data_IF_925523903468
#
_entry.id   IF_925523903468
#
_cell.length_a   1.000
_cell.length_b   1.000
_cell.length_c   1.000
_cell.angle_alpha   90.00
_cell.angle_beta   90.00
_cell.angle_gamma   90.00
#
_symmetry.space_group_name_H-M   'P 1'
#
loop_
_entity.id
_entity.type
_entity.pdbx_description
1 polymer ?
#
# COMPACT_ATOMS: atom_id res chain seq x y z
N UNK A 1 8.40 2.01 -5.00
CA UNK A 1 7.63 1.09 -4.62
C UNK A 1 7.27 0.52 -3.27
N UNK A 2 8.43 -0.15 -2.42
CA UNK A 2 8.49 -0.47 -1.04
C UNK A 2 8.19 0.61 -0.34
N UNK A 3 8.66 1.87 -0.14
CA UNK A 3 7.82 2.84 0.45
C UNK A 3 6.44 2.96 0.41
N UNK A 4 5.83 3.00 -0.21
CA UNK A 4 4.68 3.38 -0.33
C UNK A 4 3.71 1.92 0.52
N UNK A 5 3.79 0.97 0.51
CA UNK A 5 3.55 -0.63 1.18
C UNK A 5 3.87 0.01 2.88
N UNK A 6 4.22 1.25 3.66
CA UNK A 6 4.65 1.35 4.35
C UNK A 6 3.63 2.02 5.07
N UNK A 7 2.98 3.01 4.55
CA UNK A 7 1.77 3.59 4.31
C UNK A 7 -0.13 2.82 3.94
N UNK A 8 0.45 1.62 3.77
CA UNK A 8 -1.13 1.39 3.30
C UNK A 8 -2.25 0.39 4.69
N UNK A 9 -3.32 0.35 4.62
CA UNK A 9 -4.04 -0.12 5.45
C UNK A 9 -4.26 -1.40 4.85
N UNK A 10 -4.37 -1.61 3.84
CA UNK A 10 -5.24 -2.97 2.81
C UNK A 10 -4.63 -2.86 1.50
N UNK A 11 -4.11 -3.91 0.95
CA UNK A 11 -3.76 -4.24 -0.02
C UNK A 11 -4.66 -5.23 -0.79
N UNK A 12 -4.70 -4.55 -2.51
CA UNK A 12 -5.41 -5.33 -3.25
C UNK A 12 -4.22 -6.27 -4.35
N UNK A 13 -4.00 -7.71 -4.38
CA UNK A 13 -3.04 -8.10 -5.27
C UNK A 13 -3.39 -8.18 -6.67
N UNK A 14 -3.17 -7.56 -7.60
CA UNK A 14 -4.14 -8.44 -9.04
C UNK A 14 -2.85 -9.19 -9.68
N UNK A 15 -3.84 -10.39 -10.27
CA UNK A 15 -3.06 -11.06 -10.55
C UNK A 15 -3.14 -11.92 -11.94
N UNK A 16 -2.19 -12.05 -13.03
CA UNK A 16 -2.89 -12.26 -14.30
C UNK A 16 -3.25 -13.50 -14.24
N UNK A 17 -4.38 -14.29 -14.59
CA UNK A 17 -4.96 -15.62 -14.67
C UNK A 17 -4.39 -16.26 -15.71
N UNK A 18 -3.70 -15.95 -16.84
CA UNK A 18 -2.94 -16.48 -17.77
C UNK A 18 -1.37 -16.93 -17.42
N UNK A 19 -0.98 -15.73 -17.04
CA UNK A 19 0.45 -16.11 -16.56
C UNK A 19 0.75 -16.41 -14.89
N UNK A 20 -0.16 -16.38 -14.08
CA UNK A 20 0.11 -17.03 -12.97
C UNK A 20 1.08 -16.46 -11.57
N UNK A 21 1.10 -16.61 -11.10
CA UNK A 21 2.38 -16.27 -10.20
C UNK A 21 3.49 -15.98 -10.25
N UNK A 22 4.12 -14.56 -10.88
CA UNK A 22 5.38 -14.38 -11.50
C UNK A 22 6.38 -14.03 -10.42
N UNK A 23 7.60 -13.70 -11.07
CA UNK A 23 8.70 -13.33 -9.54
C UNK A 23 8.54 -12.40 -9.07
N UNK A 24 7.86 -11.35 -9.89
CA UNK A 24 7.29 -9.76 -9.53
C UNK A 24 6.42 -9.82 -7.96
N UNK A 25 5.47 -10.75 -8.72
CA UNK A 25 4.13 -11.33 -7.57
C UNK A 25 4.70 -11.78 -5.86
N UNK A 26 5.71 -13.00 -6.05
CA UNK A 26 6.23 -12.83 -5.08
C UNK A 26 7.39 -12.10 -4.26
N UNK A 27 7.96 -11.25 -5.05
CA UNK A 27 8.78 -10.40 -4.23
C UNK A 27 8.10 -8.76 -3.58
N UNK A 28 6.18 -8.35 -3.99
CA UNK A 28 5.39 -7.85 -3.79
C UNK A 28 4.54 -8.47 -2.81
N UNK A 29 4.57 -9.88 -2.49
CA UNK A 29 4.08 -10.68 -1.50
C UNK A 29 4.83 -10.37 -0.35
N UNK A 30 6.51 -10.64 -0.36
CA UNK A 30 7.00 -10.67 0.77
C UNK A 30 7.45 -9.66 1.37
N UNK A 31 7.37 -8.30 0.47
CA UNK A 31 6.92 -7.29 1.01
C UNK A 31 5.69 -6.45 1.79
N UNK A 32 4.51 -7.33 1.45
CA UNK A 32 3.55 -6.99 2.07
C UNK A 32 3.35 -7.67 3.60
N UNK A 33 4.01 -9.08 3.39
CA UNK A 33 4.12 -9.90 4.54
C UNK A 33 4.87 -9.00 5.77
N UNK A 34 5.87 -8.26 4.98
CA UNK A 34 7.00 -7.80 5.87
C UNK A 34 6.67 -6.35 7.06
N UNK A 35 5.73 -5.79 5.87
CA UNK A 35 4.90 -4.56 6.48
C UNK A 35 3.91 -4.98 7.14
N UNK A 36 3.42 -6.27 7.41
CA UNK A 36 2.47 -6.48 7.62
C UNK A 36 1.07 -6.13 6.98
N UNK A 37 1.21 -5.72 5.82
CA UNK A 37 0.23 -5.10 5.29
C UNK A 37 -1.00 -6.36 4.79
N UNK A 38 -2.34 -6.53 5.37
CA UNK A 38 -3.57 -7.22 5.12
C UNK A 38 -4.23 -7.13 3.46
N UNK A 39 -4.08 -8.19 2.87
CA UNK A 39 -4.14 -8.65 1.73
C UNK A 39 -5.38 -8.82 1.42
N UNK A 40 -5.72 -8.64 -0.39
CA UNK A 40 -7.02 -9.27 -0.90
C UNK A 40 -6.27 -9.52 -2.15
N UNK A 41 -6.41 -10.47 -3.09
CA UNK A 41 -6.04 -11.24 -3.96
C UNK A 41 -7.12 -11.01 -5.30
N UNK A 42 -6.89 -10.47 -6.24
CA UNK A 42 -7.64 -10.42 -7.42
C UNK A 42 -7.18 -11.07 -8.84
N UNK A 43 -7.29 -12.50 -9.05
CA UNK A 43 -6.56 -12.85 -9.92
C UNK A 43 -7.67 -12.41 -11.94
N UNK A 44 -7.41 -11.48 -11.88
CA UNK A 44 -7.80 -11.61 -12.88
C UNK A 44 -7.58 -11.46 -14.42
N UNK A 45 -8.15 -11.44 -15.86
CA UNK A 45 -8.31 -12.07 -17.08
C UNK A 45 -8.58 -13.50 -17.40
N UNK A 46 -9.30 -14.12 -16.33
CA UNK A 46 -9.95 -15.43 -16.25
C UNK A 46 -10.93 -15.27 -17.91
N UNK A 47 -11.17 -14.45 -18.58
CA UNK A 47 -11.77 -14.46 -19.60
C UNK A 47 -10.90 -15.26 -20.97
N UNK A 48 -9.76 -15.05 -20.48
CA UNK A 48 -8.24 -15.72 -21.40
C UNK A 48 -8.65 -17.08 -21.45
N UNK A 49 -8.49 -17.61 -23.05
CA UNK A 49 -8.24 -18.81 -23.12
C UNK A 49 -6.62 -19.51 -21.94
N UNK A 50 -6.91 -20.62 -21.78
CA UNK A 50 -5.72 -21.34 -20.75
C UNK A 50 -5.91 -21.07 -19.04
N UNK A 51 -6.98 -19.75 -18.64
CA UNK A 51 -7.29 -19.53 -17.04
C UNK A 51 -7.64 -20.84 -16.65
N UNK A 52 -7.36 -21.73 -15.62
CA UNK A 52 -8.35 -22.69 -14.44
C UNK A 52 -8.06 -21.92 -13.38
N UNK A 53 -8.70 -22.16 -12.54
CA UNK A 53 -9.40 -21.55 -11.39
C UNK A 53 -8.85 -22.12 -10.23
N UNK A 54 -9.16 -23.97 -10.56
CA UNK A 54 -8.46 -24.70 -9.87
C UNK A 54 -7.24 -24.63 -9.69
N UNK A 55 -6.25 -24.75 -10.63
CA UNK A 55 -5.07 -25.15 -10.95
C UNK A 55 -3.95 -23.48 -10.36
N UNK A 56 -4.76 -22.61 -10.67
CA UNK A 56 -4.72 -21.18 -10.05
C UNK A 56 -4.50 -21.31 -8.17
N UNK A 57 -5.44 -22.04 -7.99
CA UNK A 57 -5.51 -21.90 -6.73
C UNK A 57 -5.20 -22.78 -5.48
N UNK A 58 -4.42 -24.10 -6.42
CA UNK A 58 -3.07 -24.72 -5.73
C UNK A 58 -1.74 -23.95 -5.93
N UNK A 59 -1.80 -23.43 -6.97
CA UNK A 59 -0.60 -22.31 -7.59
C UNK A 59 -0.22 -21.54 -6.59
N UNK A 60 -1.42 -20.79 -5.96
CA UNK A 60 -1.10 -19.85 -4.77
C UNK A 60 -1.28 -19.78 -3.43
N UNK A 61 -2.30 -21.44 -3.27
CA UNK A 61 -1.56 -22.31 -2.24
C UNK A 61 -0.24 -22.15 -1.76
N UNK A 62 0.29 -22.60 -2.58
CA UNK A 62 1.61 -23.48 -2.63
C UNK A 62 2.80 -22.57 -2.58
N UNK A 63 2.05 -21.10 -3.25
CA UNK A 63 3.35 -20.17 -3.96
C UNK A 63 3.28 -18.67 -2.92
N UNK A 64 1.86 -18.33 -2.53
CA UNK A 64 2.46 -17.60 -1.72
C UNK A 64 1.81 -17.80 -0.46
N UNK A 65 0.26 -18.39 0.56
CA UNK A 65 0.20 -18.97 1.44
C UNK A 65 -0.60 -20.19 1.40
N UNK A 66 -0.78 -20.93 2.09
CA UNK A 66 -1.45 -21.88 2.48
C UNK A 66 -3.18 -21.37 2.63
N UNK A 67 -3.11 -20.15 3.37
CA UNK A 67 -4.14 -19.29 4.11
C UNK A 67 -5.12 -18.80 2.91
N UNK A 68 -4.22 -18.70 1.73
CA UNK A 68 -5.42 -18.52 0.60
C UNK A 68 -6.78 -18.80 0.07
N UNK A 69 -7.64 -18.34 0.07
CA UNK A 69 -9.35 -19.24 0.11
C UNK A 69 -10.23 -18.24 -1.08
N UNK A 70 -10.45 -19.19 -1.51
CA UNK A 70 -11.54 -18.81 -2.67
C UNK A 70 -13.07 -17.91 -2.10
N UNK A 71 -13.03 -16.67 -2.31
CA UNK A 71 -14.12 -16.50 -2.00
C UNK A 71 -15.45 -15.87 -3.38
N UNK A 72 -14.93 -16.80 -3.90
CA UNK A 72 -16.26 -17.06 -5.77
C UNK A 72 -16.48 -18.00 -5.32
N UNK A 73 -16.38 -18.94 -4.78
CA UNK A 73 -17.36 -20.14 -4.51
C UNK A 73 -18.13 -20.25 -3.62
N UNK A 74 -18.95 -21.42 -3.70
CA UNK A 74 -20.43 -21.29 -2.63
C UNK A 74 -20.19 -20.86 -1.08
N UNK A 75 -20.68 -19.91 -0.33
CA UNK A 75 -20.48 -19.87 1.20
C UNK A 75 -20.13 -20.63 2.33
N UNK A 76 -20.73 -22.09 1.71
CA UNK A 76 -20.36 -23.07 2.39
C UNK A 76 -19.08 -23.61 1.81
N UNK A 77 -18.38 -24.05 1.00
CA UNK A 77 -17.46 -23.89 0.37
C UNK A 77 -16.35 -23.04 1.17
N UNK A 78 -16.85 -21.78 1.00
CA UNK A 78 -15.54 -20.80 1.70
C UNK A 78 -15.15 -21.10 3.12
N UNK A 79 -16.80 -21.43 3.39
CA UNK A 79 -16.28 -21.22 5.24
C UNK A 79 -15.70 -22.21 5.98
N UNK A 80 -15.93 -23.86 4.97
CA UNK A 80 -15.37 -25.14 5.67
C UNK A 80 -13.58 -24.72 5.31
N UNK A 81 -13.12 -23.99 4.22
CA UNK A 81 -11.67 -23.33 3.98
C UNK A 81 -11.46 -21.97 5.38
N UNK A 82 -12.50 -21.50 5.34
CA UNK A 82 -11.62 -20.54 6.24
C UNK A 82 -11.98 -21.54 8.21
N UNK A 83 -12.78 -22.04 8.06
CA UNK A 83 -12.73 -22.96 9.34
C UNK A 83 -11.20 -23.94 9.67
N UNK A 84 -10.66 -24.22 8.70
CA UNK A 84 -8.98 -24.14 8.27
C UNK A 84 -7.87 -23.53 9.03
N UNK A 85 -8.10 -21.67 8.43
CA UNK A 85 -7.06 -21.21 8.70
C UNK A 85 -7.32 -20.39 10.44
N UNK A 86 -8.04 -20.70 11.08
CA UNK A 86 -8.13 -20.60 12.31
C UNK A 86 -9.15 -21.10 13.13
N UNK A 87 -8.33 -21.35 14.61
CA UNK A 87 -9.48 -21.62 15.94
C UNK A 87 -10.92 -21.21 16.13
N UNK A 88 -10.91 -19.92 15.72
CA UNK A 88 -12.12 -19.32 16.01
C UNK A 88 -13.19 -19.59 15.20
N UNK A 89 -12.66 -19.51 13.89
CA UNK A 89 -13.73 -19.94 12.65
C UNK A 89 -13.85 -21.52 12.68
N UNK A 90 -13.52 -22.22 12.80
CA UNK A 90 -13.12 -23.71 13.29
C UNK A 90 -14.17 -24.03 14.64
N UNK A 91 -14.43 -23.10 15.69
CA UNK A 91 -15.25 -23.18 16.67
C UNK A 91 -16.81 -23.10 16.35
N UNK A 92 -16.58 -21.57 14.82
CA UNK A 92 -18.13 -21.12 15.04
C UNK A 92 -18.74 -22.09 14.17
N UNK A 93 -17.92 -22.69 12.88
CA UNK A 93 -18.16 -23.68 11.70
C UNK A 93 -19.03 -24.84 12.57
N UNK A 94 -18.44 -25.31 13.90
CA UNK A 94 -18.92 -26.26 14.38
C UNK A 94 -19.95 -26.21 15.27
N UNK A 95 -20.33 -25.07 15.75
CA UNK A 95 -20.94 -24.51 16.18
C UNK A 95 -22.58 -23.99 15.86
N UNK A 96 -22.17 -23.33 14.80
CA UNK A 96 -23.31 -22.93 13.83
C UNK A 96 -23.69 -23.14 12.69
N UNK A 97 -22.50 -23.78 11.99
CA UNK A 97 -22.34 -24.20 10.21
C UNK A 97 -22.04 -22.65 9.96
N UNK A 98 -21.32 -22.06 10.52
CA UNK A 98 -21.03 -20.59 9.52
C UNK A 98 -19.70 -19.94 10.17
N UNK A 99 -19.45 -19.50 9.21
CA UNK A 99 -18.22 -18.31 9.98
C UNK A 99 -18.86 -16.97 9.87
N UNK A 100 -19.19 -16.14 10.56
CA UNK A 100 -19.42 -14.46 10.62
C UNK A 100 -18.51 -13.78 10.16
N UNK A 101 -19.19 -12.53 9.35
CA UNK A 101 -18.15 -11.81 8.54
C UNK A 101 -17.37 -10.77 9.50
N UNK A 102 -17.56 -10.52 10.73
CA UNK A 102 -16.92 -9.71 12.14
C UNK A 102 -15.49 -10.93 11.93
N UNK A 103 -15.81 -12.03 12.15
CA UNK A 103 -14.62 -13.43 12.26
C UNK A 103 -13.59 -13.36 11.16
N UNK A 104 -14.58 -13.06 10.13
CA UNK A 104 -13.72 -13.22 8.69
C UNK A 104 -12.95 -11.88 8.62
N UNK A 105 -13.32 -10.98 9.38
CA UNK A 105 -12.88 -9.13 8.63
C UNK A 105 -11.19 -9.41 9.82
N UNK A 106 -11.79 -9.95 11.31
CA UNK A 106 -10.21 -9.89 11.78
C UNK A 106 -10.00 -11.07 11.63
N UNK A 107 -9.79 -12.55 11.04
CA UNK A 107 -8.97 -13.00 10.13
C UNK A 107 -7.82 -12.16 9.22
N UNK A 108 -8.03 -11.53 8.26
CA UNK A 108 -7.95 -10.68 6.75
C UNK A 108 -7.37 -9.41 7.85
N UNK A 109 -7.67 -8.92 9.13
CA UNK A 109 -6.90 -8.16 9.47
C UNK A 109 -4.84 -8.61 10.36
N UNK A 110 -5.41 -9.72 10.81
CA UNK A 110 -4.54 -10.19 11.34
C UNK A 110 -3.69 -11.10 10.37
N UNK A 111 -3.87 -11.06 9.15
CA UNK A 111 -3.36 -11.81 7.40
C UNK A 111 -3.64 -13.59 8.27
N UNK A 112 -4.43 -13.89 8.47
CA UNK A 112 -5.14 -15.11 8.92
C UNK A 112 -5.35 -15.75 8.00
N UNK A 113 -5.96 -14.98 6.94
CA UNK A 113 -6.47 -15.67 5.53
C UNK A 113 -6.22 -14.34 4.79
N UNK A 114 -6.14 -14.98 2.98
CA UNK A 114 -6.18 -14.14 2.47
C UNK A 114 -7.44 -14.39 0.90
N UNK A 115 -8.06 -13.66 1.10
CA UNK A 115 -9.58 -14.03 0.21
C UNK A 115 -9.09 -13.32 -1.37
N UNK A 116 -9.36 -14.29 -1.74
CA UNK A 116 -9.18 -14.85 -3.59
C UNK A 116 -10.45 -14.46 -4.38
N UNK A 117 -10.70 -13.94 -5.41
CA UNK A 117 -11.41 -13.50 -6.08
C UNK A 117 -10.93 -13.45 -7.75
N UNK A 118 -11.44 -14.77 -8.40
CA UNK A 118 -11.22 -14.42 -10.16
C UNK A 118 -12.42 -13.94 -10.66
N UNK A 119 -11.96 -13.17 -11.43
CA UNK A 119 -12.51 -12.36 -12.85
C UNK A 119 -12.01 -12.02 -14.01
N UNK A 120 -12.85 -10.65 -14.85
CA UNK A 120 -12.08 -9.96 -15.97
C UNK A 120 -12.51 -8.50 -15.39
N UNK A 121 -11.65 -7.87 -14.81
CA UNK A 121 -11.46 -6.07 -14.67
C UNK A 121 -12.23 -5.75 -15.96
N UNK A 122 -11.78 -5.57 -17.43
CA UNK A 122 -12.42 -5.82 -18.87
C UNK A 122 -14.08 -6.02 -18.63
N UNK A 123 -14.45 -7.20 -18.50
CA UNK A 123 -15.86 -7.04 -18.82
C UNK A 123 -16.33 -6.75 -17.29
N UNK A 124 -15.96 -6.89 -16.10
CA UNK A 124 -16.77 -6.44 -14.60
C UNK A 124 -17.24 -7.94 -14.29
N UNK A 125 -16.71 -8.75 -14.47
CA UNK A 125 -16.55 -9.69 -14.04
C UNK A 125 -15.97 -10.07 -12.88
N UNK A 126 -16.51 -10.16 -11.56
CA UNK A 126 -16.07 -10.58 -10.15
C UNK A 126 -15.62 -9.21 -9.34
N UNK A 127 -15.64 -7.74 -10.08
CA UNK A 127 -15.30 -6.85 -9.57
C UNK A 127 -16.15 -5.94 -8.75
N UNK A 128 -17.46 -6.33 -8.56
CA UNK A 128 -18.51 -6.37 -7.73
C UNK A 128 -18.11 -6.88 -6.33
N UNK A 129 -18.23 -8.19 -6.61
CA UNK A 129 -17.86 -9.41 -5.53
C UNK A 129 -16.49 -8.67 -4.23
N UNK A 130 -15.37 -8.73 -5.07
CA UNK A 130 -14.42 -7.90 -4.42
C UNK A 130 -14.60 -6.81 -4.30
N UNK A 131 -15.25 -5.36 -4.53
CA UNK A 131 -15.91 -4.51 -3.85
C UNK A 131 -16.58 -4.63 -2.78
N UNK A 132 -17.50 -5.48 -2.73
CA UNK A 132 -18.23 -5.81 -1.59
C UNK A 132 -17.51 -6.65 -0.95
N UNK A 133 -16.60 -7.06 -0.87
CA UNK A 133 -15.97 -7.96 0.64
C UNK A 133 -14.93 -7.01 0.88
N UNK A 134 -14.02 -5.53 0.00
CA UNK A 134 -13.75 -4.60 0.74
C UNK A 134 -14.83 -3.75 1.71
N UNK A 135 -15.94 -3.62 1.72
CA UNK A 135 -16.93 -3.09 2.64
C UNK A 135 -16.90 -3.67 3.29
N UNK A 136 -17.30 -4.87 3.33
CA UNK A 136 -17.31 -5.75 4.47
C UNK A 136 -16.42 -6.27 5.45
N UNK A 137 -15.14 -6.63 4.89
CA UNK A 137 -14.08 -7.60 5.52
C UNK A 137 -12.70 -6.84 5.60
N UNK A 138 -13.04 -5.26 5.45
CA UNK A 138 -11.68 -4.44 5.84
C UNK A 138 -12.34 -3.43 7.25
N UNK A 139 -11.38 -2.83 8.17
CA UNK A 139 -12.14 -2.62 9.48
C UNK A 139 -10.85 -1.19 9.67
N UNK A 140 -11.84 0.16 9.92
CA UNK A 140 -11.44 1.12 9.67
C UNK A 140 -10.29 1.13 11.00
N UNK A 141 -9.07 1.74 10.76
CA UNK A 141 -7.72 1.36 12.15
C UNK A 141 -8.12 2.56 12.93
N UNK A 142 -7.68 2.09 13.81
CA UNK A 142 -8.19 2.67 15.21
C UNK A 142 -6.50 3.90 15.58
N UNK A 143 -6.69 4.96 14.86
CA UNK A 143 -5.62 6.18 14.87
C UNK A 143 -5.99 6.49 16.08
N UNK A 144 -4.38 6.93 17.01
CA UNK A 144 -4.11 7.62 17.77
C UNK A 144 -4.93 9.54 17.72
N UNK A 145 -4.95 9.72 18.98
CA UNK A 145 -5.24 11.32 18.71
C UNK A 145 -4.06 12.57 18.76
N UNK A 146 -2.85 11.67 19.08
CA UNK A 146 -1.88 12.51 18.82
C UNK A 146 -1.18 12.45 17.66
N UNK A 147 -0.93 14.03 17.03
CA UNK A 147 -0.94 14.14 16.16
C UNK A 147 0.74 13.15 15.40
N UNK A 148 0.29 12.90 13.90
CA UNK A 148 1.11 11.79 13.52
C UNK A 148 1.17 11.63 11.97
N UNK A 149 2.39 11.72 11.48
CA UNK A 149 2.47 11.74 9.64
C UNK A 149 3.86 11.07 9.49
N UNK A 150 3.45 9.87 8.24
CA UNK A 150 4.43 9.69 7.39
C UNK A 150 4.71 10.19 6.44
N UNK A 151 5.82 10.40 6.07
CA UNK A 151 6.57 10.68 4.57
C UNK A 151 6.71 9.43 4.03
N UNK A 152 6.22 9.37 2.84
CA UNK A 152 6.42 7.83 1.86
C UNK A 152 6.60 8.06 0.71
N UNK A 153 6.80 9.72 0.04
CA UNK A 153 6.74 10.00 -1.29
C UNK A 153 7.29 11.76 -1.64
N UNK A 154 8.12 11.73 -2.40
CA UNK A 154 8.29 13.34 -2.97
C UNK A 154 8.29 13.20 -3.96
N UNK A 155 7.71 14.38 -4.67
CA UNK A 155 7.59 14.26 -6.31
C UNK A 155 7.35 15.67 -6.78
N UNK A 156 7.37 16.45 -7.81
CA UNK A 156 7.39 17.58 -8.26
C UNK A 156 6.55 17.94 -8.92
N UNK A 157 5.29 18.85 -8.91
CA UNK A 157 3.85 19.17 -9.77
C UNK A 157 4.46 19.94 -11.17
N UNK A 158 3.45 19.79 -12.24
CA UNK A 158 3.87 20.42 -13.35
C UNK A 158 4.54 21.83 -13.47
N UNK A 159 4.46 22.20 -12.41
CA UNK A 159 5.53 23.53 -12.18
C UNK A 159 6.83 23.30 -11.40
N UNK A 160 7.33 22.33 -11.43
CA UNK A 160 8.29 22.09 -10.28
C UNK A 160 8.19 22.50 -8.85
N UNK A 161 7.01 22.97 -8.62
CA UNK A 161 6.82 23.00 -7.20
C UNK A 161 7.13 21.58 -6.36
N UNK A 162 7.85 21.13 -5.10
CA UNK A 162 8.18 19.98 -4.32
C UNK A 162 6.93 20.34 -3.70
N UNK A 163 6.36 18.57 -3.88
CA UNK A 163 5.43 18.13 -3.30
C UNK A 163 5.88 16.73 -2.08
N UNK A 164 5.08 17.42 -0.78
CA UNK A 164 6.07 15.73 0.53
C UNK A 164 4.64 15.03 0.68
N UNK A 165 4.71 13.95 0.04
CA UNK A 165 3.46 13.15 -0.20
C UNK A 165 3.59 12.49 1.72
N UNK A 166 2.84 12.44 2.32
CA UNK A 166 2.59 12.12 3.18
C UNK A 166 0.73 11.08 3.45
N UNK A 167 0.70 10.19 4.50
CA UNK A 167 -0.16 10.04 5.42
C UNK A 167 -0.35 10.34 6.87
N UNK A 168 -1.69 10.40 7.46
CA UNK A 168 -1.33 11.26 8.33
C UNK A 168 -2.14 10.16 9.15
N UNK A 169 -1.16 9.71 10.44
CA UNK A 169 -1.30 8.42 11.25
C UNK A 169 -1.98 8.93 12.44
N UNK A 170 -1.98 9.65 12.79
CA UNK A 170 -2.82 10.56 13.80
C UNK A 170 -3.10 11.92 14.01
N UNK A 171 -4.08 12.27 15.17
CA UNK A 171 -4.37 13.71 14.90
C UNK A 171 -5.19 14.30 14.10
N UNK A 172 -4.38 15.69 13.79
CA UNK A 172 -5.14 16.37 12.80
C UNK A 172 -3.66 17.38 12.20
N UNK A 173 -3.15 16.76 10.76
CA UNK A 173 -2.94 18.31 10.19
C UNK A 173 -3.54 19.54 9.47
N UNK A 174 -2.76 20.48 9.95
CA UNK A 174 -3.43 22.14 9.18
C UNK A 174 -2.58 22.43 8.28
N UNK A 175 -3.23 23.25 7.73
CA UNK A 175 -2.34 24.18 6.72
C UNK A 175 -1.79 25.30 7.76
N UNK A 176 -0.76 25.52 7.49
CA UNK A 176 0.09 26.96 8.20
C UNK A 176 0.81 26.08 9.62
N UNK A 177 0.06 24.90 10.36
CA UNK A 177 1.08 24.35 11.15
C UNK A 177 2.33 24.25 11.27
N UNK A 178 3.27 24.91 12.01
CA UNK A 178 4.89 24.40 12.51
C UNK A 178 4.88 23.11 12.21
N UNK A 179 5.51 22.66 11.60
CA UNK A 179 6.38 21.01 11.38
C UNK A 179 7.83 20.91 12.09
N UNK A 180 8.30 20.39 13.32
CA UNK A 180 9.91 20.58 13.51
C UNK A 180 9.90 18.81 13.86
N UNK A 181 11.30 18.84 12.82
CA UNK A 181 11.82 17.76 12.81
C UNK A 181 13.63 17.69 12.59
N UNK A 182 14.24 16.67 12.54
CA UNK A 182 15.62 16.81 12.19
C UNK A 182 15.33 16.15 10.96
N UNK A 183 16.81 16.46 9.93
CA UNK A 183 17.52 16.00 8.69
C UNK A 183 18.47 16.72 8.95
N UNK A 184 18.98 15.19 8.02
CA UNK A 184 20.84 15.81 7.88
C UNK A 184 21.44 16.12 9.05
N UNK A 185 21.14 15.97 10.46
CA UNK A 185 21.95 16.12 11.84
C UNK A 185 21.25 17.59 11.98
N UNK A 186 20.34 18.17 11.47
CA UNK A 186 20.04 19.31 11.90
C UNK A 186 18.53 19.51 11.80
N UNK A 187 17.73 20.29 12.93
CA UNK A 187 16.39 20.32 13.14
C UNK A 187 16.13 21.71 12.20
N UNK A 188 14.91 20.74 11.94
CA UNK A 188 14.23 22.35 10.76
C UNK A 188 12.50 22.06 11.27
N UNK A 189 11.99 23.57 11.38
CA UNK A 189 11.09 24.41 11.60
C UNK A 189 10.59 24.85 10.52
N UNK A 190 9.62 24.18 9.63
CA UNK A 190 9.16 24.66 8.14
C UNK A 190 7.51 24.67 8.53
N UNK A 191 6.66 24.89 7.56
CA UNK A 191 4.97 24.79 7.76
C UNK A 191 4.56 24.03 6.73
N UNK A 192 3.44 23.70 6.89
CA UNK A 192 2.69 23.28 5.32
C UNK A 192 1.63 24.38 4.80
N UNK A 193 2.45 24.56 3.68
CA UNK A 193 2.08 25.80 3.36
C UNK A 193 0.96 25.39 2.69
N UNK A 194 0.50 24.35 1.51
CA UNK A 194 -0.89 24.05 1.57
C UNK A 194 -1.26 22.16 1.49
N UNK A 195 -1.95 21.82 1.62
CA UNK A 195 -2.50 20.75 1.40
C UNK A 195 -3.29 20.34 0.56
N UNK A 196 -2.76 18.96 -0.36
CA UNK A 196 -3.51 18.85 -1.52
C UNK A 196 -4.30 17.29 -1.67
N UNK A 197 -5.42 17.44 -1.97
CA UNK A 197 -6.09 15.87 -1.56
C UNK A 197 -6.02 15.55 -3.23
N UNK A 198 -5.46 14.56 -4.34
CA UNK A 198 -5.58 14.50 -5.11
C UNK A 198 -6.25 13.16 -5.65
N UNK A 199 -6.85 13.57 -6.61
CA UNK A 199 -7.85 12.25 -7.56
C UNK A 199 -7.12 12.42 -8.90
N UNK A 200 -6.57 11.07 -9.39
CA UNK A 200 -5.90 11.29 -10.56
C UNK A 200 -4.64 12.56 -10.90
N UNK A 201 -4.96 13.27 -11.88
CA UNK A 201 -3.83 14.36 -12.21
C UNK A 201 -4.57 16.01 -11.24
N UNK A 202 -5.77 15.63 -11.27
CA UNK A 202 -6.61 16.88 -10.03
C UNK A 202 -6.30 16.98 -8.87
N UNK A 203 -6.57 18.04 -8.07
CA UNK A 203 -6.52 18.07 -6.89
C UNK A 203 -7.51 19.26 -6.07
N UNK A 204 -7.62 18.94 -5.00
CA UNK A 204 -8.48 20.24 -4.20
C UNK A 204 -7.51 20.27 -2.79
N UNK A 205 -7.79 21.86 -2.51
CA UNK A 205 -7.00 22.06 -1.09
C UNK A 205 -7.36 21.76 -0.33
N UNK A 206 -7.07 21.72 1.25
CA UNK A 206 -7.63 21.31 1.91
C UNK A 206 -7.16 22.20 2.99
N UNK A 207 -8.55 22.60 4.01
CA UNK A 207 -8.01 23.59 5.14
C UNK A 207 -6.96 22.61 6.44
N UNK A 208 -7.76 21.46 6.23
CA UNK A 208 -7.16 20.57 7.32
C UNK A 208 -7.37 18.41 6.84
N UNK A 209 -6.49 17.76 7.62
CA UNK A 209 -6.75 16.05 7.02
C UNK A 209 -6.09 15.71 8.02
N UNK A 210 -7.54 14.87 8.98
CA UNK A 210 -7.45 13.91 9.68
C UNK A 210 -6.31 12.71 9.62
N UNK A 211 -6.50 11.99 10.56
CA UNK A 211 -5.71 10.52 10.49
C UNK A 211 -6.16 9.69 9.39
N UNK A 212 -5.66 8.76 8.77
CA UNK A 212 -5.99 7.86 7.80
C UNK A 212 -5.98 9.13 6.52
N UNK A 213 -5.85 10.21 6.42
CA UNK A 213 -5.60 10.55 5.49
C UNK A 213 -4.03 11.12 4.27
N UNK A 214 -4.74 10.62 3.56
CA UNK A 214 -3.10 10.60 2.22
C UNK A 214 -3.08 11.72 1.52
N UNK A 215 -2.16 12.79 1.84
CA UNK A 215 -2.55 14.32 1.37
C UNK A 215 -0.59 14.42 0.53
N UNK A 216 -0.70 15.46 -0.44
CA UNK A 216 0.57 16.00 -0.79
C UNK A 216 0.58 17.42 -0.30
N UNK A 217 2.16 17.97 0.48
CA UNK A 217 1.83 18.67 1.31
C UNK A 217 2.90 19.91 0.63
N UNK A 218 2.94 21.02 0.64
CA UNK A 218 3.75 21.95 -0.08
C UNK A 218 4.37 23.07 1.14
N UNK A 219 5.73 23.11 1.34
CA UNK A 219 6.83 24.16 2.24
C UNK A 219 7.52 23.40 3.20
N UNK A 220 7.43 22.12 3.12
CA UNK A 220 8.48 21.11 3.26
C UNK A 220 10.13 20.72 2.82
N UNK A 221 10.42 21.73 2.81
CA UNK A 221 11.61 21.65 1.47
C UNK A 221 12.78 20.85 2.28
N UNK A 222 12.96 20.63 3.58
CA UNK A 222 13.98 19.47 3.77
C UNK A 222 13.69 18.31 4.96
N UNK A 223 12.52 17.88 4.24
CA UNK A 223 11.64 16.42 4.61
C UNK A 223 12.44 15.18 3.58
N UNK A 224 11.79 14.39 3.78
CA UNK A 224 12.65 12.58 3.10
C UNK A 224 11.85 11.73 3.21
N UNK A 225 11.99 10.63 2.40
CA UNK A 225 10.87 9.59 2.56
C UNK A 225 11.15 8.85 4.05
N UNK A 226 10.42 8.33 4.33
CA UNK A 226 10.44 7.62 5.32
C UNK A 226 10.71 8.66 6.58
N UNK A 227 10.57 9.87 6.73
CA UNK A 227 10.62 10.63 7.84
C UNK A 227 9.26 10.11 8.47
N UNK A 228 9.44 10.45 10.16
CA UNK A 228 8.11 10.07 11.00
C UNK A 228 7.95 11.98 11.40
N UNK A 229 7.00 12.06 11.19
CA UNK A 229 6.48 13.52 12.18
C UNK A 229 5.55 13.71 13.86
N UNK A 230 5.60 14.15 13.91
CA UNK A 230 4.80 14.18 15.60
C UNK A 230 5.47 12.91 16.54
N UNK A 231 4.03 12.26 16.76
CA UNK A 231 4.08 11.02 17.46
C UNK A 231 4.33 9.49 16.85
N UNK A 232 4.90 9.63 15.25
CA UNK A 232 5.39 8.67 14.49
C UNK A 232 6.90 8.66 14.27
N UNK A 233 7.18 7.67 14.48
CA UNK A 233 8.91 7.02 14.03
C UNK A 233 9.26 7.42 13.16
N UNK A 234 10.50 7.68 12.82
CA UNK A 234 11.39 7.25 11.42
C UNK A 234 11.08 5.61 10.95
N UNK A 235 10.73 5.62 9.48
CA UNK A 235 10.36 4.61 8.94
C UNK A 235 11.97 3.49 8.89
N UNK A 236 12.04 2.24 9.18
CA UNK A 236 13.08 1.24 8.63
C UNK A 236 13.39 1.23 7.55
N UNK A 237 15.10 0.81 6.94
CA UNK A 237 15.31 1.20 5.70
C UNK A 237 14.68 0.23 4.57
N UNK A 238 14.44 0.50 3.56
CA UNK A 238 14.10 -0.40 2.84
C UNK A 238 15.06 -2.20 2.42
N UNK A 239 13.95 -2.69 2.11
CA UNK A 239 15.07 -4.28 1.69
C UNK A 239 15.12 -4.03 0.32
N UNK A 240 14.78 -3.34 -0.67
CA UNK A 240 15.27 -3.34 -1.65
C UNK A 240 16.36 -2.51 -2.24
N UNK A 241 17.47 -2.96 -2.42
CA UNK A 241 18.38 -2.35 -2.79
C UNK A 241 19.09 -2.35 -4.24
N UNK A 242 19.84 -1.09 -4.55
CA UNK A 242 20.22 -1.07 -6.36
C UNK A 242 21.50 -2.40 -6.34
N UNK A 243 21.39 -2.84 -7.11
CA UNK A 243 21.77 -4.31 -7.56
C UNK A 243 23.02 -3.42 -9.06
N UNK A 244 22.71 -2.77 -9.38
CA UNK A 244 23.32 -2.27 -11.01
C UNK A 244 23.94 -0.75 -10.77
N UNK A 245 25.48 -0.29 -11.04
CA UNK A 245 25.26 1.03 -10.56
C UNK A 245 26.20 1.48 -12.05
N UNK A 246 25.44 2.56 -12.46
CA UNK A 246 26.49 2.98 -13.96
C UNK A 246 26.95 4.41 -13.75
N UNK A 247 28.12 4.73 -13.94
CA UNK A 247 28.90 5.97 -14.61
C UNK A 247 27.78 6.55 -15.55
N UNK A 248 27.32 7.70 -15.17
CA UNK A 248 26.62 8.93 -16.04
C UNK A 248 28.12 9.41 -17.01
N UNK A 249 28.24 9.54 -18.53
CA UNK A 249 28.98 10.60 -18.87
C UNK A 249 28.10 11.64 -19.38
N UNK A 250 28.52 12.96 -18.85
CA UNK A 250 27.83 13.76 -19.72
C UNK A 250 28.12 14.19 -20.98
N UNK A 251 27.19 14.73 -21.88
CA UNK A 251 27.93 14.95 -23.56
C UNK A 251 28.71 16.93 -22.89
N UNK A 252 30.34 16.53 -24.58
CA UNK A 252 30.33 17.99 -23.98
C UNK A 252 29.83 19.17 -24.10
N UNK A 253 30.56 20.16 -23.25
CA UNK A 253 29.76 20.95 -22.77
C UNK A 253 28.48 21.47 -22.19
N UNK A 254 28.09 20.23 -21.60
CA UNK A 254 27.34 20.14 -20.61
C UNK A 254 27.71 20.82 -19.29
N UNK A 255 26.81 21.70 -18.37
CA UNK A 255 27.38 21.98 -16.93
C UNK A 255 26.99 20.79 -16.18
N UNK A 256 28.27 20.59 -15.66
CA UNK A 256 27.89 19.59 -14.40
C UNK A 256 27.44 19.43 -12.93
N UNK A 257 26.79 20.67 -12.43
CA UNK A 257 26.78 21.51 -11.50
C UNK A 257 25.22 21.31 -11.89
N UNK A 258 24.66 21.41 -13.04
CA UNK A 258 23.37 21.77 -13.72
C UNK A 258 22.91 20.13 -13.55
N UNK A 259 23.78 19.15 -14.48
CA UNK A 259 23.60 18.01 -13.98
C UNK A 259 23.50 17.33 -12.61
N UNK A 260 24.21 17.72 -11.55
CA UNK A 260 24.20 17.45 -10.35
C UNK A 260 22.99 17.56 -9.60
N UNK A 261 22.60 18.84 -9.74
CA UNK A 261 20.96 19.44 -9.36
C UNK A 261 20.17 18.36 -9.56
N UNK A 262 19.98 18.32 -10.89
CA UNK A 262 18.86 17.08 -11.57
C UNK A 262 18.74 15.52 -10.77
N UNK A 263 20.21 15.00 -10.90
CA UNK A 263 20.34 13.79 -10.44
C UNK A 263 19.87 14.14 -8.23
N UNK A 264 19.95 14.98 -7.81
CA UNK A 264 19.94 15.21 -6.15
C UNK A 264 18.50 15.43 -6.35
N UNK A 265 17.54 15.69 -7.49
CA UNK A 265 15.97 16.05 -7.88
C UNK A 265 15.56 14.64 -7.65
N UNK A 266 16.24 13.80 -8.81
CA UNK A 266 15.44 13.01 -8.61
C UNK A 266 15.70 11.67 -7.38
N UNK A 267 16.88 11.94 -7.13
CA UNK A 267 17.47 10.79 -5.88
C UNK A 267 16.19 11.16 -4.55
N UNK A 268 15.66 12.73 -4.77
CA UNK A 268 15.00 12.74 -3.50
C UNK A 268 13.50 12.26 -3.97
N UNK A 269 12.98 12.22 -5.21
CA UNK A 269 11.97 11.42 -5.48
C UNK A 269 11.90 10.06 -5.58
N UNK A 270 12.84 9.22 -5.93
CA UNK A 270 13.20 7.89 -5.86
C UNK A 270 14.56 7.51 -4.88
N UNK A 271 14.76 7.69 -3.77
CA UNK A 271 15.83 7.41 -3.07
C UNK A 271 16.38 5.88 -2.62
N UNK A 272 17.53 5.28 -3.31
CA UNK A 272 17.61 4.23 -3.08
C UNK A 272 18.35 3.93 -2.00
#
# INVERSE_FOLDING_TARGET
MERTLSVLDYAVLVISGSDGVQGHTRTLWRLLERYGVPTFLFINKMDLAGADESALMTQLSRTLSAECVDFSAPVSERDEALALCGETALEQMLEHGAVTDACIADMVEQRAVFPCFFGSALKMQGVEELLAALDTFTLEPDYPDAFGTRVFKISRDAQGARLTWLKVTGGTLRVKAPLTYDAQGKTYSEKADQLRLYSGVKFRALDEAGAGSVVAVTGLSHSYVGLGLGAEAEASAPLLQPVLTYQLILPDGADAHSALTKLRELEEEDPM
#
